data_IF_434363841416
#
_entry.id   IF_434363841416
#
_cell.length_a   1.000
_cell.length_b   1.000
_cell.length_c   1.000
_cell.angle_alpha   90.00
_cell.angle_beta   90.00
_cell.angle_gamma   90.00
#
_symmetry.space_group_name_H-M   'P 1'
#
loop_
_entity.id
_entity.type
_entity.pdbx_description
1 polymer ?
#
# COMPACT_ATOMS: atom_id res chain seq x y z
N UNK A 1 31.85 -6.88 14.05
CA UNK A 1 30.49 -7.70 15.43
C UNK A 1 30.39 -6.21 16.75
N UNK A 2 29.40 -5.42 16.67
CA UNK A 2 29.22 -4.16 17.65
C UNK A 2 27.67 -4.02 17.75
N UNK A 3 27.12 -4.69 18.67
CA UNK A 3 25.80 -4.52 18.52
C UNK A 3 25.58 -3.23 19.20
N UNK A 4 24.91 -2.04 18.70
CA UNK A 4 24.51 -1.02 19.23
C UNK A 4 23.08 -0.96 20.08
N UNK A 5 23.41 -1.05 21.10
CA UNK A 5 21.54 -1.09 22.01
C UNK A 5 21.10 0.55 21.45
N UNK A 6 20.24 0.81 21.03
CA UNK A 6 19.34 2.22 20.54
C UNK A 6 17.91 2.30 22.00
N UNK A 7 18.86 2.48 23.48
CA UNK A 7 17.48 3.26 24.06
C UNK A 7 17.54 4.61 23.93
N UNK A 8 16.89 5.41 23.22
CA UNK A 8 15.94 6.71 23.47
C UNK A 8 15.56 6.41 22.33
N UNK A 9 14.05 7.24 23.01
CA UNK A 9 12.68 7.48 21.94
C UNK A 9 12.80 8.78 21.40
N UNK A 10 13.79 9.33 20.64
CA UNK A 10 14.04 9.78 19.92
C UNK A 10 13.16 9.42 18.29
N UNK A 11 12.94 10.87 17.61
CA UNK A 11 11.89 10.08 16.68
C UNK A 11 12.59 9.36 15.56
N UNK A 12 12.45 8.34 15.23
CA UNK A 12 13.05 7.12 14.44
C UNK A 12 13.39 7.78 12.74
N UNK A 13 14.41 8.32 12.31
CA UNK A 13 14.73 8.92 11.01
C UNK A 13 14.83 7.57 10.39
N UNK A 14 13.59 7.67 9.63
CA UNK A 14 13.60 6.62 8.57
C UNK A 14 14.84 7.37 7.49
N UNK A 15 15.72 6.26 7.28
CA UNK A 15 16.37 6.51 6.06
C UNK A 15 16.07 6.38 5.09
N UNK A 16 16.08 7.21 3.90
CA UNK A 16 15.23 6.94 2.67
C UNK A 16 15.62 5.55 2.13
N UNK A 17 15.26 4.59 1.60
CA UNK A 17 14.93 3.40 0.98
C UNK A 17 16.08 3.57 -0.85
N UNK A 18 17.19 2.58 -0.78
CA UNK A 18 17.79 2.91 -2.32
C UNK A 18 16.98 2.98 -3.48
N UNK A 19 15.62 1.85 -2.75
CA UNK A 19 14.61 1.95 -4.28
C UNK A 19 13.69 3.45 -4.22
N UNK A 20 13.84 4.66 -3.41
CA UNK A 20 13.48 5.53 -3.43
C UNK A 20 14.19 6.79 -5.10
N UNK A 21 14.97 5.83 -4.97
CA UNK A 21 15.76 6.61 -6.13
C UNK A 21 15.78 6.14 -7.35
N UNK A 22 16.08 6.58 -8.80
CA UNK A 22 16.76 6.04 -10.05
C UNK A 22 17.87 5.81 -9.80
N UNK A 23 19.12 5.52 -11.27
CA UNK A 23 20.20 5.20 -11.18
C UNK A 23 20.89 6.44 -11.18
N UNK A 24 20.34 7.99 -11.64
CA UNK A 24 20.61 8.93 -11.93
C UNK A 24 20.85 9.66 -10.50
N UNK A 25 20.18 9.22 -9.94
CA UNK A 25 20.01 9.34 -7.72
C UNK A 25 18.87 10.02 -7.80
N UNK A 26 17.96 10.76 -8.92
CA UNK A 26 16.53 11.45 -8.56
C UNK A 26 15.95 10.71 -7.42
N UNK A 27 15.13 11.07 -7.16
CA UNK A 27 13.92 10.49 -6.35
C UNK A 27 12.36 10.17 -7.33
N UNK A 28 12.61 8.98 -6.85
CA UNK A 28 11.04 8.32 -8.14
C UNK A 28 10.08 8.58 -7.47
N UNK A 29 9.18 9.08 -8.16
CA UNK A 29 7.85 9.56 -8.25
C UNK A 29 6.46 8.33 -8.40
N UNK A 30 5.74 8.72 -7.17
CA UNK A 30 5.01 8.10 -7.39
C UNK A 30 3.42 8.83 -7.10
N UNK A 31 2.38 7.39 -7.67
CA UNK A 31 0.86 8.02 -7.90
C UNK A 31 -0.12 6.53 -6.57
N UNK A 32 -1.08 6.96 -5.85
CA UNK A 32 -1.85 5.83 -5.42
C UNK A 32 -3.24 6.29 -5.83
N UNK A 33 -3.74 5.17 -6.56
CA UNK A 33 -5.20 5.82 -7.24
C UNK A 33 -6.03 4.34 -6.42
N UNK A 34 -6.92 5.40 -5.50
CA UNK A 34 -8.25 4.39 -4.95
C UNK A 34 -9.44 3.97 -5.19
N UNK A 35 -9.60 2.92 -5.50
CA UNK A 35 -11.31 2.35 -5.66
C UNK A 35 -11.58 1.41 -5.02
N UNK A 36 -12.42 2.43 -3.69
CA UNK A 36 -13.02 1.77 -3.00
C UNK A 36 -13.60 2.72 -2.24
N UNK A 37 -14.00 2.21 -0.87
CA UNK A 37 -14.91 3.26 0.48
C UNK A 37 -13.86 3.67 0.89
N UNK A 38 -13.96 4.30 2.08
CA UNK A 38 -13.50 5.18 2.86
C UNK A 38 -12.73 4.44 3.54
N UNK A 39 -12.22 3.47 4.24
CA UNK A 39 -11.14 2.50 4.01
C UNK A 39 -10.27 2.65 3.58
N UNK A 40 -10.15 2.33 1.91
CA UNK A 40 -9.40 2.45 1.15
C UNK A 40 -9.04 3.58 1.06
N UNK A 41 -9.31 4.90 1.37
CA UNK A 41 -9.14 6.32 1.00
C UNK A 41 -8.16 6.02 2.49
N UNK A 42 -8.33 6.04 3.78
CA UNK A 42 -7.37 6.08 4.84
C UNK A 42 -5.94 5.30 4.63
N UNK A 43 -6.55 3.63 4.21
CA UNK A 43 -5.20 3.10 3.81
C UNK A 43 -4.14 3.79 3.08
N UNK A 44 -4.89 4.34 1.62
CA UNK A 44 -4.02 5.30 0.60
C UNK A 44 -3.46 6.68 1.37
N UNK A 45 -4.39 7.02 1.97
CA UNK A 45 -2.88 8.07 2.80
C UNK A 45 -2.33 7.15 3.44
N UNK A 46 -2.40 6.30 4.27
CA UNK A 46 -0.78 5.64 4.79
C UNK A 46 0.10 4.78 4.13
N UNK A 47 -0.11 4.32 2.61
CA UNK A 47 0.40 4.13 1.55
C UNK A 47 1.24 5.08 1.16
N UNK A 48 0.40 6.18 1.00
CA UNK A 48 1.16 7.77 0.82
C UNK A 48 2.52 7.69 1.90
N UNK A 49 1.92 8.02 2.90
CA UNK A 49 2.76 8.70 4.07
C UNK A 49 4.41 7.41 4.07
N UNK A 50 3.91 6.22 3.89
CA UNK A 50 5.01 5.14 3.69
C UNK A 50 5.90 4.79 2.59
N UNK A 51 4.98 5.44 1.03
CA UNK A 51 6.21 6.07 0.63
C UNK A 51 7.16 7.29 0.75
N UNK A 52 5.63 8.35 0.57
CA UNK A 52 7.17 9.73 1.25
C UNK A 52 8.02 9.46 2.23
N UNK A 53 7.99 8.71 3.51
CA UNK A 53 8.95 8.21 5.02
C UNK A 53 9.90 7.64 3.78
N UNK A 54 9.55 6.84 3.26
CA UNK A 54 10.69 6.03 2.30
C UNK A 54 11.45 7.08 0.96
N UNK A 55 11.27 7.94 0.77
CA UNK A 55 11.76 9.15 0.24
C UNK A 55 11.35 9.04 -1.13
N UNK A 56 10.25 8.53 -1.83
CA UNK A 56 9.40 8.20 -2.92
C UNK A 56 9.07 10.55 -3.02
N UNK A 57 8.69 10.78 -4.05
CA UNK A 57 8.11 11.99 -3.78
C UNK A 57 6.55 11.67 -5.12
N UNK A 58 5.26 12.41 -4.47
CA UNK A 58 4.24 12.49 -5.06
C UNK A 58 4.34 13.21 -6.48
N UNK A 59 3.87 12.29 -7.58
CA UNK A 59 4.00 12.62 -8.66
C UNK A 59 2.76 13.76 -8.96
N UNK A 60 3.24 14.85 -9.59
CA UNK A 60 2.35 16.22 -10.51
C UNK A 60 1.53 15.71 -11.11
N UNK A 61 0.08 16.36 -11.12
CA UNK A 61 -0.95 16.05 -12.02
C UNK A 61 -0.96 15.79 -13.51
N UNK A 62 -1.02 14.88 -13.69
CA UNK A 62 -0.83 14.63 -15.52
C UNK A 62 0.37 13.92 -15.65
N UNK A 63 1.13 13.56 -14.51
CA UNK A 63 2.20 13.43 -15.29
C UNK A 63 2.39 12.05 -14.61
N UNK A 64 3.52 11.01 -15.99
CA UNK A 64 3.57 9.28 -15.66
C UNK A 64 4.65 9.57 -14.49
N UNK A 65 4.05 8.26 -13.19
CA UNK A 65 4.58 8.24 -11.83
C UNK A 65 5.40 7.02 -12.46
N UNK A 66 6.92 7.00 -11.79
CA UNK A 66 7.44 5.89 -11.81
C UNK A 66 7.26 4.48 -10.85
N UNK A 67 5.88 5.17 -9.87
CA UNK A 67 5.54 3.72 -9.10
C UNK A 67 3.57 4.23 -9.37
N UNK A 68 3.05 3.79 -9.27
CA UNK A 68 1.92 3.57 -9.49
C UNK A 68 0.92 2.35 -8.55
N UNK A 69 0.40 2.48 -7.70
CA UNK A 69 -0.15 1.77 -6.71
C UNK A 69 -1.73 2.11 -6.95
N UNK A 70 -2.14 0.63 -6.98
CA UNK A 70 -3.59 0.78 -7.26
C UNK A 70 -4.27 0.20 -5.70
N UNK A 71 -5.06 0.71 -5.17
CA UNK A 71 -5.84 0.14 -3.80
C UNK A 71 -7.26 0.25 -3.91
N UNK A 72 -7.84 -0.86 -4.27
CA UNK A 72 -8.46 -1.46 -4.31
C UNK A 72 -9.62 -2.26 -3.67
N UNK A 73 -11.23 -2.08 -3.65
CA UNK A 73 -12.00 -2.15 -3.12
C UNK A 73 -12.48 -4.27 -3.20
N UNK A 74 -12.93 -5.07 -2.84
CA UNK A 74 -13.71 -6.26 -2.83
C UNK A 74 -14.99 -6.40 -2.69
N UNK A 75 -15.67 -5.53 -2.13
CA UNK A 75 -17.21 -5.16 -2.15
C UNK A 75 -17.69 -4.64 -3.27
N UNK A 76 -17.08 -4.23 -3.94
CA UNK A 76 -17.94 -2.87 -5.32
C UNK A 76 -17.89 -4.03 -6.29
N UNK A 77 -19.24 -4.12 -7.01
CA UNK A 77 -19.50 -5.03 -8.23
C UNK A 77 -18.73 -4.67 -9.24
N UNK A 78 -18.28 -3.32 -9.29
CA UNK A 78 -17.49 -2.60 -10.75
C UNK A 78 -15.54 -2.62 -10.21
N UNK A 79 -15.52 -3.09 -8.75
CA UNK A 79 -14.26 -2.53 -8.50
C UNK A 79 -12.68 -3.53 -9.25
N UNK A 80 -13.63 -4.72 -9.88
CA UNK A 80 -12.70 -5.63 -10.48
C UNK A 80 -12.39 -5.12 -11.70
N UNK A 81 -13.74 -4.93 -12.92
CA UNK A 81 -13.63 -4.04 -14.07
C UNK A 81 -12.81 -2.76 -14.15
N UNK A 82 -12.90 -1.83 -13.19
CA UNK A 82 -11.85 -0.50 -12.85
C UNK A 82 -10.58 -1.24 -12.56
N UNK A 83 -10.23 -2.19 -11.68
CA UNK A 83 -8.84 -2.65 -11.69
C UNK A 83 -8.52 -3.07 -13.22
N UNK A 84 -8.67 -4.28 -13.62
CA UNK A 84 -8.45 -4.54 -15.21
C UNK A 84 -8.29 -3.65 -15.84
N UNK A 85 -8.69 -3.19 -15.89
CA UNK A 85 -8.98 -2.19 -17.16
C UNK A 85 -8.22 -0.92 -16.95
N UNK A 86 -7.83 -0.45 -15.75
CA UNK A 86 -6.85 0.39 -15.13
C UNK A 86 -5.10 -0.36 -15.50
N UNK A 87 -5.17 -1.60 -14.87
CA UNK A 87 -4.27 -2.46 -14.87
C UNK A 87 -3.34 -2.57 -16.71
N UNK A 88 -4.60 -2.85 -17.54
CA UNK A 88 -4.32 -2.82 -18.82
C UNK A 88 -3.89 -1.56 -19.57
N UNK A 89 -4.67 -0.73 -19.03
CA UNK A 89 -3.72 1.06 -19.25
C UNK A 89 -2.71 0.91 -19.02
N UNK A 90 -2.12 0.48 -17.41
CA UNK A 90 -0.54 0.93 -16.86
C UNK A 90 0.50 0.03 -17.65
N UNK A 91 -0.02 -1.30 -18.39
CA UNK A 91 0.50 -1.75 -19.15
C UNK A 91 1.33 -1.26 -20.28
N UNK A 92 0.44 -0.65 -21.30
CA UNK A 92 0.63 0.43 -22.41
C UNK A 92 2.03 1.44 -21.79
N UNK A 93 1.34 2.23 -20.68
CA UNK A 93 2.17 3.10 -20.13
C UNK A 93 3.66 2.47 -19.96
N UNK A 94 4.02 1.21 -18.85
CA UNK A 94 5.07 0.76 -18.70
C UNK A 94 6.02 0.47 -19.98
N UNK A 95 5.62 0.27 -21.36
CA UNK A 95 6.26 -0.33 -22.16
C UNK A 95 6.56 0.94 -22.80
N UNK A 96 6.31 1.97 -22.39
CA UNK A 96 7.17 3.37 -22.90
C UNK A 96 7.97 4.28 -21.53
N UNK A 97 7.27 3.30 -20.19
CA UNK A 97 8.30 4.30 -19.41
C UNK A 97 9.19 3.13 -18.49
N UNK A 98 10.51 3.11 -19.15
CA UNK A 98 11.54 2.15 -18.33
C UNK A 98 11.33 2.17 -16.90
N UNK A 99 11.87 1.04 -16.10
CA UNK A 99 12.04 1.22 -14.98
C UNK A 99 10.21 1.54 -13.77
N UNK A 100 9.05 1.74 -14.91
CA UNK A 100 7.85 2.24 -13.67
C UNK A 100 7.68 0.68 -13.22
N UNK A 101 7.17 0.56 -11.95
CA UNK A 101 6.40 -0.41 -11.02
C UNK A 101 4.97 -0.32 -10.76
N UNK A 102 4.31 -1.13 -10.97
CA UNK A 102 2.94 -1.72 -10.86
C UNK A 102 2.67 -2.29 -9.56
N UNK A 103 2.34 -1.35 -8.59
CA UNK A 103 1.96 -2.03 -7.52
C UNK A 103 0.05 -2.47 -7.19
N UNK A 104 -0.35 -3.48 -6.66
CA UNK A 104 -1.89 -3.46 -6.44
C UNK A 104 -1.79 -4.18 -5.05
N UNK A 105 -2.63 -3.30 -4.24
CA UNK A 105 -3.15 -3.30 -3.03
C UNK A 105 -4.38 -3.29 -2.45
N UNK A 106 -5.00 -3.48 -1.07
CA UNK A 106 -6.28 -3.08 -0.82
C UNK A 106 -7.00 -4.79 -0.61
N UNK A 107 -8.54 -4.59 -0.51
CA UNK A 107 -8.99 -5.89 -0.06
C UNK A 107 -9.12 -6.67 -1.64
N UNK A 108 -9.27 -6.28 -2.39
CA UNK A 108 -9.20 -7.03 -3.72
C UNK A 108 -7.84 -8.44 -3.89
N UNK A 109 -6.75 -7.26 -3.32
CA UNK A 109 -5.63 -8.46 -3.73
C UNK A 109 -5.26 -9.28 -2.32
N UNK A 110 -6.07 -9.12 -1.42
CA UNK A 110 -6.18 -9.75 -0.48
C UNK A 110 -7.43 -11.29 -0.77
N UNK A 111 -8.39 -10.91 -1.34
CA UNK A 111 -9.21 -11.83 -2.27
C UNK A 111 -8.45 -12.80 -3.30
N UNK A 112 -8.11 -12.23 -4.38
CA UNK A 112 -7.18 -12.78 -5.49
C UNK A 112 -6.23 -12.92 -5.80
N UNK A 113 -5.21 -12.16 -4.10
CA UNK A 113 -3.68 -13.05 -4.61
C UNK A 113 -3.09 -12.80 -5.61
N UNK A 114 -2.95 -14.53 -6.03
CA UNK A 114 -1.91 -15.02 -7.08
C UNK A 114 -2.57 -14.98 -9.15
N UNK A 115 -4.06 -14.59 -8.41
CA UNK A 115 -5.16 -14.72 -9.98
C UNK A 115 -4.80 -13.62 -10.36
N UNK A 116 -4.04 -12.18 -9.77
CA UNK A 116 -4.02 -10.89 -10.29
C UNK A 116 -2.84 -11.14 -11.15
N UNK A 117 -1.58 -11.59 -10.41
CA UNK A 117 -0.52 -11.56 -11.51
C UNK A 117 -0.68 -12.98 -12.37
N UNK A 118 -1.42 -13.75 -12.81
CA UNK A 118 -1.91 -14.84 -13.39
C UNK A 118 -3.05 -13.62 -14.56
N UNK A 119 -3.94 -12.87 -14.40
CA UNK A 119 -4.59 -12.04 -15.19
C UNK A 119 -3.80 -10.77 -15.98
N UNK A 120 -2.20 -10.16 -15.24
CA UNK A 120 -1.25 -8.95 -15.32
C UNK A 120 -0.26 -9.47 -14.68
N UNK A 121 0.57 -10.53 -15.83
CA UNK A 121 2.08 -10.68 -15.55
C UNK A 121 2.79 -9.29 -15.70
N UNK A 122 2.23 -8.20 -16.19
CA UNK A 122 3.28 -6.69 -15.87
C UNK A 122 2.92 -6.43 -14.39
N UNK A 123 2.32 -6.49 -13.79
CA UNK A 123 2.22 -6.32 -11.71
C UNK A 123 3.73 -6.57 -11.33
N UNK A 124 4.23 -6.06 -10.64
CA UNK A 124 5.29 -5.76 -9.84
C UNK A 124 5.19 -6.50 -8.59
N UNK A 125 4.59 -5.64 -7.80
CA UNK A 125 3.25 -6.19 -6.65
C UNK A 125 2.55 -6.10 -6.32
N UNK A 126 2.35 -7.37 -5.89
CA UNK A 126 0.95 -7.74 -4.96
C UNK A 126 1.09 -7.64 -3.20
N UNK A 127 0.40 -7.27 -2.58
CA UNK A 127 -0.41 -7.15 -1.01
C UNK A 127 -1.40 -6.69 -0.16
N UNK A 128 -1.64 -7.50 0.31
CA UNK A 128 -2.28 -7.71 1.49
C UNK A 128 -2.85 -6.56 1.94
N UNK A 129 -4.50 -6.07 2.24
CA UNK A 129 -4.24 -5.10 3.52
C UNK A 129 -3.45 -5.34 5.22
N UNK A 130 -3.26 -5.80 4.78
CA UNK A 130 -2.17 -5.65 6.40
C UNK A 130 -0.90 -5.85 6.09
N UNK A 131 -0.56 -5.48 4.95
CA UNK A 131 1.38 -5.42 4.22
C UNK A 131 1.45 -4.05 4.33
N UNK A 132 0.90 -3.22 4.45
CA UNK A 132 0.70 -1.77 3.96
C UNK A 132 2.27 -1.22 3.79
N UNK A 133 2.30 -1.36 5.50
CA UNK A 133 3.85 -0.84 5.83
C UNK A 133 5.18 -1.68 4.83
N UNK A 134 4.89 -2.71 4.46
CA UNK A 134 5.79 -3.16 4.01
C UNK A 134 6.28 -3.05 1.84
N UNK A 135 4.99 -1.98 1.96
CA UNK A 135 5.04 -1.68 0.26
C UNK A 135 6.48 -1.27 -0.36
N UNK A 136 7.30 -0.42 0.49
CA UNK A 136 8.49 0.51 -0.13
C UNK A 136 9.60 -1.15 -0.34
N UNK A 137 9.87 -1.88 0.81
CA UNK A 137 10.41 -2.83 0.80
C UNK A 137 10.23 -4.02 -0.56
N UNK A 138 8.96 -4.20 -0.48
CA UNK A 138 8.31 -5.08 -1.91
C UNK A 138 8.83 -4.50 -3.00
N UNK A 139 8.85 -3.09 -3.17
CA UNK A 139 9.49 -2.24 -4.28
C UNK A 139 10.48 -2.49 -4.55
N UNK A 140 11.24 -2.13 -3.53
CA UNK A 140 12.98 -2.64 -3.78
C UNK A 140 13.02 -3.91 -4.27
N UNK A 141 12.43 -5.15 -3.81
CA UNK A 141 12.95 -6.48 -3.89
C UNK A 141 12.17 -6.85 -5.52
N UNK A 142 10.99 -6.42 -6.03
CA UNK A 142 10.84 -6.25 -7.47
C UNK A 142 11.74 -5.71 -8.51
N UNK A 143 12.07 -4.20 -8.08
CA UNK A 143 13.40 -4.08 -8.71
C UNK A 143 14.13 -4.36 -8.58
N UNK A 144 14.84 -5.53 -7.63
CA UNK A 144 16.49 -5.45 -7.65
C UNK A 144 16.32 -7.15 -8.46
N UNK A 145 15.63 -8.05 -8.19
CA UNK A 145 15.24 -9.43 -8.73
C UNK A 145 14.46 -9.37 -10.19
N UNK A 146 13.82 -8.25 -10.46
CA UNK A 146 13.37 -8.16 -11.54
C UNK A 146 12.24 -9.39 -11.81
N UNK A 147 11.22 -9.52 -10.69
CA UNK A 147 9.91 -10.62 -10.49
C UNK A 147 9.46 -9.75 -9.45
N UNK A 148 8.12 -10.07 -9.96
CA UNK A 148 6.70 -9.82 -8.87
C UNK A 148 7.27 -10.51 -7.75
N UNK A 149 6.68 -9.61 -6.73
CA UNK A 149 6.74 -9.67 -4.79
C UNK A 149 5.07 -10.19 -4.93
N UNK A 150 4.89 -10.89 -4.42
CA UNK A 150 3.39 -11.46 -3.43
C UNK A 150 3.37 -11.51 -1.97
N UNK A 151 2.70 -10.73 -0.99
CA UNK A 151 2.96 -10.48 0.09
C UNK A 151 1.54 -10.68 0.40
N UNK A 152 0.55 -11.57 1.06
CA UNK A 152 -0.34 -11.47 1.47
C UNK A 152 -0.34 -12.04 3.50
N UNK A 153 -0.41 -11.32 4.17
CA UNK A 153 -0.55 -11.35 5.22
C UNK A 153 -2.55 -12.03 5.85
N UNK A 154 -2.36 -12.80 6.45
CA UNK A 154 -4.01 -13.32 6.56
C UNK A 154 -4.41 -12.71 7.84
N UNK A 155 -3.81 -12.03 8.73
CA UNK A 155 -4.43 -11.48 9.87
C UNK A 155 -3.12 -10.64 10.60
N UNK A 156 -3.57 -9.32 11.19
CA UNK A 156 -2.71 -8.95 12.07
C UNK A 156 -2.33 -9.20 13.48
N UNK A 157 -1.15 -9.69 13.55
CA UNK A 157 -1.04 -9.89 15.38
C UNK A 157 -1.56 -8.36 16.05
N UNK A 158 -0.86 -7.68 15.40
CA UNK A 158 -0.87 -5.98 15.99
C UNK A 158 -0.86 -4.61 15.91
N UNK A 159 -2.28 -4.02 15.98
CA UNK A 159 -2.85 -2.80 15.10
C UNK A 159 -1.38 -2.12 14.35
N UNK A 160 -1.55 -1.73 13.06
CA UNK A 160 0.07 -0.71 12.71
C UNK A 160 -0.56 0.88 13.01
N UNK A 161 -0.28 0.68 14.66
CA UNK A 161 -0.60 2.29 15.24
C UNK A 161 0.55 3.80 14.33
N UNK A 162 1.40 3.00 13.95
CA UNK A 162 2.58 3.91 14.11
C UNK A 162 3.17 4.05 12.18
N UNK A 163 2.21 2.94 11.08
CA UNK A 163 2.37 3.97 9.75
C UNK A 163 2.00 5.35 9.97
N UNK A 164 3.05 5.89 9.35
CA UNK A 164 2.57 7.45 8.94
C UNK A 164 1.71 7.44 7.91
N UNK A 165 0.93 8.62 8.22
CA UNK A 165 -0.26 9.04 6.78
C UNK A 165 0.10 10.43 6.56
N UNK A 166 -0.25 10.84 5.13
CA UNK A 166 -0.31 11.86 4.66
C UNK A 166 -1.45 12.01 4.06
N UNK A 167 -2.13 13.26 4.87
CA UNK A 167 -3.55 13.54 4.71
C UNK A 167 -3.72 14.29 3.62
N UNK A 168 -4.91 13.92 2.68
CA UNK A 168 -5.33 14.93 0.86
C UNK A 168 -5.82 16.07 1.94
N UNK A 169 -6.76 16.35 3.06
CA UNK A 169 -7.36 17.42 3.25
C UNK A 169 -6.49 18.09 4.73
N UNK A 170 -6.51 19.78 4.40
CA UNK A 170 -6.12 20.07 5.66
C UNK A 170 -6.98 20.01 7.05
N UNK A 171 -8.17 20.10 6.27
CA UNK A 171 -9.40 20.41 7.27
C UNK A 171 -9.96 19.47 8.24
N UNK A 172 -9.30 18.39 7.54
CA UNK A 172 -10.44 16.77 8.10
C UNK A 172 -9.07 15.71 7.98
N UNK A 173 -9.36 14.60 8.77
CA UNK A 173 -8.86 13.37 8.65
C UNK A 173 -9.05 11.77 9.05
N UNK A 174 -9.42 10.94 8.67
CA UNK A 174 -9.74 10.24 8.80
C UNK A 174 -8.55 9.02 9.90
N UNK A 175 -9.30 9.01 11.26
CA UNK A 175 -8.70 7.95 12.46
C UNK A 175 -9.36 6.97 12.46
N UNK A 176 -8.08 5.56 12.49
CA UNK A 176 -8.80 4.81 12.11
C UNK A 176 -8.72 4.34 13.72
N UNK A 177 -9.85 3.62 14.20
CA UNK A 177 -10.03 3.13 15.80
C UNK A 177 -10.12 2.13 16.32
N UNK A 178 -10.46 1.00 15.03
CA UNK A 178 -10.61 -0.74 15.05
C UNK A 178 -10.69 -1.09 13.59
N UNK A 179 -10.05 -2.32 13.35
CA UNK A 179 -9.79 -3.03 12.29
C UNK A 179 -10.01 -4.50 12.07
N UNK A 180 -11.13 -4.81 11.33
CA UNK A 180 -11.87 -5.90 11.39
C UNK A 180 -13.01 -5.66 11.71
N UNK A 181 -13.65 -7.18 12.08
CA UNK A 181 -15.11 -6.82 12.34
C UNK A 181 -15.17 -8.82 12.80
N UNK A 182 -16.10 -8.72 14.07
CA UNK A 182 -16.17 -10.22 14.67
C UNK A 182 -17.53 -10.07 14.49
N UNK A 183 -18.51 -9.90 13.65
CA UNK A 183 -20.40 -10.02 13.57
C UNK A 183 -20.08 -10.98 12.21
N UNK A 184 -21.16 -12.10 11.78
CA UNK A 184 -21.78 -13.07 11.31
C UNK A 184 -22.32 -12.87 10.19
N UNK A 185 -22.45 -11.50 9.49
CA UNK A 185 -23.13 -11.03 8.58
C UNK A 185 -23.07 -12.23 7.31
N UNK A 186 -23.93 -12.59 6.59
CA UNK A 186 -24.14 -13.89 5.99
C UNK A 186 -23.59 -13.32 4.69
N UNK A 187 -23.40 -12.15 4.30
CA UNK A 187 -23.01 -11.60 2.87
C UNK A 187 -21.89 -10.57 3.10
N UNK A 188 -21.38 -10.72 4.23
CA UNK A 188 -20.25 -9.74 4.78
C UNK A 188 -18.82 -10.66 4.30
N UNK A 189 -17.80 -10.04 3.73
CA UNK A 189 -16.72 -10.44 3.40
C UNK A 189 -15.39 -9.62 4.42
N UNK A 190 -15.47 -8.87 4.78
CA UNK A 190 -15.04 -7.70 6.02
C UNK A 190 -14.26 -8.56 6.58
N UNK A 191 -14.75 -9.71 7.17
CA UNK A 191 -14.10 -10.62 8.31
C UNK A 191 -12.88 -11.31 7.57
N UNK A 192 -13.41 -12.20 6.44
CA UNK A 192 -12.17 -12.90 5.64
C UNK A 192 -11.29 -12.19 5.16
N UNK A 193 -10.98 -10.67 4.80
CA UNK A 193 -10.12 -10.23 4.46
C UNK A 193 -9.57 -8.84 5.13
N UNK A 194 -10.06 -8.39 6.20
CA UNK A 194 -9.60 -7.50 7.37
C UNK A 194 -9.11 -8.63 8.91
N UNK A 195 -9.78 -9.57 8.72
CA UNK A 195 -9.64 -10.34 10.05
C UNK A 195 -10.31 -9.67 11.06
N UNK A 196 -10.13 -10.53 12.33
CA UNK A 196 -10.97 -10.11 13.46
C UNK A 196 -10.57 -8.68 13.91
N UNK A 197 -11.74 -8.66 14.75
CA UNK A 197 -11.89 -6.93 15.17
C UNK A 197 -10.58 -6.64 16.42
N UNK A 198 -9.61 -5.83 15.97
CA UNK A 198 -8.73 -5.31 17.05
C UNK A 198 -9.10 -3.79 17.07
N UNK A 199 -8.82 -3.83 18.28
CA UNK A 199 -9.45 -2.27 18.90
C UNK A 199 -7.65 -1.18 18.49
N UNK A 200 -7.42 -0.20 18.67
CA UNK A 200 -6.57 0.47 19.20
C UNK A 200 -6.89 1.07 20.45
N UNK A 201 -5.53 1.58 21.55
CA UNK A 201 -6.08 1.86 22.52
C UNK A 201 -6.05 3.26 22.54
N UNK A 202 -7.05 3.90 23.17
CA UNK A 202 -7.36 5.47 23.80
C UNK A 202 -5.92 6.16 23.63
N UNK A 203 -4.87 5.92 24.65
CA UNK A 203 -3.87 6.73 24.32
C UNK A 203 -2.61 6.59 22.98
N UNK A 204 -3.17 5.26 22.30
CA UNK A 204 -2.87 5.40 20.64
C UNK A 204 -3.51 6.22 19.49
N UNK A 205 -4.71 6.50 20.14
CA UNK A 205 -5.56 7.72 19.16
C UNK A 205 -5.07 9.00 19.64
N UNK A 206 -4.67 9.27 20.70
CA UNK A 206 -5.26 10.55 21.38
C UNK A 206 -3.51 11.43 21.02
N UNK A 207 -2.44 10.52 21.04
CA UNK A 207 -1.00 10.44 21.43
C UNK A 207 -0.32 11.54 21.68
#
# INVERSE_FOLDING_TARGET
MTIMTLLDGGPTTILPSAAAFDDDGRARTYEVRTFGCQMNVHDSERLSGSLESAGYIRADAGTEADVVVINTCAVRENADNKLYGNLGYLASVKRRHEGMQIAVGGCLAQKDKNTILEKAPWVDVVFGTHNMGSLPSLLERARHNDEAQLEILESLEVFPSTLPTKRESVYSGWVSISVGCNNTCTFCIVPALRGKEKDRRPGDILG
#
